data_IF_095379149645
#
_entry.id   IF_095379149645
#
_cell.length_a   1.000
_cell.length_b   1.000
_cell.length_c   1.000
_cell.angle_alpha   90.00
_cell.angle_beta   90.00
_cell.angle_gamma   90.00
#
_symmetry.space_group_name_H-M   'P 1'
#
loop_
_entity.id
_entity.type
_entity.pdbx_description
1 polymer ?
#
# COMPACT_ATOMS: atom_id res chain seq x y z
N UNK A 1 13.69 -17.62 10.76
CA UNK A 1 12.85 -17.39 12.04
C UNK A 1 12.77 -15.60 12.32
N UNK A 2 14.06 -14.54 12.03
CA UNK A 2 13.80 -13.53 12.56
C UNK A 2 12.57 -12.60 11.91
N UNK A 3 12.07 -12.92 10.59
CA UNK A 3 10.88 -12.05 9.88
C UNK A 3 9.72 -12.41 10.70
N UNK A 4 9.48 -13.60 11.47
CA UNK A 4 8.32 -14.07 11.96
C UNK A 4 7.85 -13.01 13.11
N UNK A 5 9.17 -12.59 13.77
CA UNK A 5 8.93 -11.83 15.13
C UNK A 5 8.15 -10.57 14.54
N UNK A 6 8.04 -9.94 13.58
CA UNK A 6 7.94 -8.43 12.96
C UNK A 6 6.38 -8.31 13.06
N UNK A 7 6.05 -9.87 11.90
CA UNK A 7 4.44 -10.64 11.73
C UNK A 7 3.61 -10.80 12.56
N UNK A 8 4.42 -11.51 13.53
CA UNK A 8 3.78 -11.92 14.77
C UNK A 8 3.35 -9.98 15.88
N UNK A 9 4.76 -9.60 15.89
CA UNK A 9 4.35 -8.35 16.61
C UNK A 9 2.95 -7.38 15.95
N UNK A 10 2.72 -7.56 14.71
CA UNK A 10 2.12 -6.47 14.22
C UNK A 10 0.74 -7.59 14.04
N UNK A 11 0.42 -8.71 13.98
CA UNK A 11 -0.30 -9.11 13.95
C UNK A 11 -0.90 -8.97 15.78
N UNK A 12 -0.61 -8.89 16.77
CA UNK A 12 -0.46 -9.34 17.88
C UNK A 12 -1.11 -7.86 18.44
N UNK A 13 -0.39 -6.76 17.84
CA UNK A 13 -1.17 -4.84 17.78
C UNK A 13 -2.68 -5.28 17.17
N UNK A 14 -2.78 -5.72 15.99
CA UNK A 14 -3.95 -5.74 15.19
C UNK A 14 -5.11 -6.51 16.35
N UNK A 15 -4.65 -7.47 16.72
CA UNK A 15 -5.56 -8.31 17.62
C UNK A 15 -5.95 -7.91 18.91
N UNK A 16 -4.75 -6.84 19.51
CA UNK A 16 -4.77 -6.21 20.82
C UNK A 16 -5.94 -4.77 20.22
N UNK A 17 -5.68 -4.18 19.52
CA UNK A 17 -6.91 -3.03 19.27
C UNK A 17 -8.08 -3.53 19.12
N UNK A 18 -8.13 -4.54 18.74
CA UNK A 18 -9.86 -5.58 18.24
C UNK A 18 -10.34 -5.86 19.54
N UNK A 19 -9.99 -6.38 20.34
CA UNK A 19 -10.02 -7.02 21.35
C UNK A 19 -10.25 -5.96 22.82
N UNK A 20 -9.38 -4.58 22.81
CA UNK A 20 -9.01 -4.04 24.08
C UNK A 20 -9.56 -2.36 23.73
N UNK A 21 -10.19 -2.30 22.59
CA UNK A 21 -10.30 -0.46 21.92
C UNK A 21 -11.71 -0.44 21.87
N UNK A 22 -12.15 -1.14 20.55
CA UNK A 22 -13.20 -1.01 20.16
C UNK A 22 -13.42 -1.77 19.00
N UNK A 23 -14.47 -2.85 18.82
CA UNK A 23 -15.20 -3.87 17.85
C UNK A 23 -14.17 -2.83 16.16
N UNK A 24 -14.09 -3.52 15.44
CA UNK A 24 -13.71 -3.33 14.14
C UNK A 24 -14.96 -2.64 13.34
N UNK A 25 -15.82 -3.17 13.41
CA UNK A 25 -17.39 -2.76 13.24
C UNK A 25 -17.94 -1.47 13.50
N UNK A 26 -18.11 -0.98 14.98
CA UNK A 26 -18.51 0.24 15.30
C UNK A 26 -16.92 1.49 15.15
N UNK A 27 -15.97 0.97 14.90
CA UNK A 27 -15.30 2.47 14.36
C UNK A 27 -15.25 2.45 12.80
N UNK A 28 -16.10 1.67 12.25
CA UNK A 28 -16.21 1.86 11.06
C UNK A 28 -17.25 2.97 10.74
N UNK A 29 -18.68 2.27 11.81
CA UNK A 29 -19.31 3.02 11.99
C UNK A 29 -19.15 4.33 12.28
N UNK A 30 -18.41 4.69 13.51
CA UNK A 30 -18.06 6.01 13.82
C UNK A 30 -17.80 6.50 12.96
N UNK A 31 -16.74 6.64 12.16
CA UNK A 31 -16.04 6.95 10.86
C UNK A 31 -17.22 7.38 10.27
N UNK A 32 -18.19 6.96 9.54
CA UNK A 32 -19.07 6.91 8.68
C UNK A 32 -19.81 8.10 8.99
N UNK A 33 -20.11 8.14 10.56
CA UNK A 33 -21.11 8.63 10.71
C UNK A 33 -20.75 10.25 11.43
N UNK A 34 -19.27 10.19 11.30
CA UNK A 34 -18.67 11.76 12.42
C UNK A 34 -17.65 11.61 10.95
N UNK A 35 -17.70 11.74 10.02
CA UNK A 35 -16.37 11.83 8.83
C UNK A 35 -17.08 11.70 7.32
N UNK A 36 -16.42 12.70 6.75
CA UNK A 36 -17.17 13.33 5.81
C UNK A 36 -16.12 12.30 4.33
N UNK A 37 -16.85 11.54 3.66
CA UNK A 37 -15.98 10.52 2.78
C UNK A 37 -14.88 11.17 1.90
N UNK A 38 -14.93 12.14 1.80
CA UNK A 38 -13.42 12.59 1.37
C UNK A 38 -12.75 13.02 1.63
N UNK A 39 -12.66 13.26 3.34
CA UNK A 39 -11.65 13.04 4.47
C UNK A 39 -11.27 11.74 4.34
N UNK A 40 -11.91 10.49 4.67
CA UNK A 40 -11.34 9.22 4.83
C UNK A 40 -10.62 8.92 3.30
N UNK A 41 -11.29 9.26 2.19
CA UNK A 41 -10.07 8.99 1.31
C UNK A 41 -9.07 9.72 1.20
N UNK A 42 -8.83 11.24 1.61
CA UNK A 42 -7.90 12.30 1.38
C UNK A 42 -6.51 10.76 2.66
N UNK A 43 -6.68 10.85 3.83
CA UNK A 43 -6.56 10.35 4.62
C UNK A 43 -5.94 8.57 4.00
N UNK A 44 -6.27 8.42 3.46
CA UNK A 44 -5.69 7.41 2.71
C UNK A 44 -5.14 7.09 1.82
N UNK A 45 -5.67 8.26 0.84
CA UNK A 45 -4.26 8.51 -0.18
C UNK A 45 -2.81 8.56 0.31
N UNK A 46 -2.76 9.62 1.27
CA UNK A 46 -1.89 10.37 2.14
C UNK A 46 -1.07 9.15 2.58
N UNK A 47 -1.40 8.36 3.66
CA UNK A 47 -1.36 7.14 3.94
C UNK A 47 -0.38 5.87 2.81
N UNK A 48 -1.36 5.65 1.88
CA UNK A 48 -0.58 5.25 0.82
C UNK A 48 0.46 5.93 -0.22
N UNK A 49 0.86 7.46 -0.09
CA UNK A 49 1.66 7.85 -0.58
C UNK A 49 3.00 8.03 0.11
N UNK A 50 2.57 8.06 1.59
CA UNK A 50 4.13 7.99 2.19
C UNK A 50 4.50 6.52 2.99
N UNK A 51 3.70 6.15 2.92
CA UNK A 51 4.59 4.58 4.18
C UNK A 51 3.56 3.16 3.74
N UNK A 52 2.10 3.28 3.64
CA UNK A 52 1.09 2.65 3.56
C UNK A 52 0.57 2.12 4.79
N UNK A 53 1.57 2.50 5.99
CA UNK A 53 1.39 1.51 7.32
C UNK A 53 -0.64 1.43 7.39
N UNK A 54 -1.56 2.26 6.48
CA UNK A 54 -3.06 1.93 7.32
C UNK A 54 -3.45 0.42 6.55
N UNK A 55 -3.40 -0.49 7.21
CA UNK A 55 -3.93 -1.77 6.09
C UNK A 55 -5.58 -1.18 5.14
N UNK A 56 -5.10 -1.38 3.77
CA UNK A 56 -6.30 -1.07 2.98
C UNK A 56 -7.25 -1.36 2.97
N UNK A 57 -7.89 -2.86 3.92
CA UNK A 57 -8.48 -3.91 4.35
C UNK A 57 -9.40 -2.93 5.63
N UNK A 58 -9.31 -1.80 5.82
CA UNK A 58 -9.66 -1.43 6.79
C UNK A 58 -10.67 -0.24 5.62
N UNK A 59 -10.02 0.22 4.59
CA UNK A 59 -10.75 1.19 3.83
C UNK A 59 -12.02 0.69 2.97
N UNK A 60 -11.73 -0.95 2.48
CA UNK A 60 -12.40 -1.43 1.90
C UNK A 60 -13.24 -1.80 2.37
N UNK A 61 -13.75 -2.41 3.77
CA UNK A 61 -14.83 -2.46 4.64
C UNK A 61 -15.23 -1.43 4.89
N UNK A 62 -14.83 -0.10 5.45
CA UNK A 62 -16.08 1.29 5.18
C UNK A 62 -16.67 1.58 3.90
N UNK A 63 -15.79 1.16 2.42
CA UNK A 63 -16.94 1.33 1.42
C UNK A 63 -17.99 0.39 0.74
N UNK A 64 -17.99 -0.72 1.95
CA UNK A 64 -18.95 -1.92 2.20
C UNK A 64 -19.73 -1.49 2.97
N UNK A 65 -20.59 -0.41 3.56
CA UNK A 65 -20.94 0.28 4.58
C UNK A 65 -21.73 0.96 3.13
N UNK A 66 -21.63 1.89 2.14
CA UNK A 66 -22.06 2.33 1.05
C UNK A 66 -22.58 1.03 -0.01
N UNK A 67 -23.66 0.25 0.86
CA UNK A 67 -24.45 -0.49 -0.47
C UNK A 67 -24.58 -0.05 -1.78
N UNK A 68 -25.11 0.55 -1.76
CA UNK A 68 -25.00 1.14 -3.35
C UNK A 68 -24.17 1.64 -4.26
N UNK A 69 -22.85 2.02 -3.66
CA UNK A 69 -22.08 2.94 -4.15
C UNK A 69 -20.83 2.12 -3.92
N UNK A 70 -20.59 0.61 -3.10
CA UNK A 70 -19.19 0.24 -2.52
C UNK A 70 -18.49 0.16 -4.16
N UNK A 71 -18.86 -0.59 -4.67
CA UNK A 71 -17.91 -1.07 -6.22
C UNK A 71 -17.42 0.25 -6.87
N UNK A 72 -18.22 1.29 -6.42
CA UNK A 72 -17.82 2.43 -7.15
C UNK A 72 -16.58 3.46 -5.91
N UNK A 73 -16.76 2.91 -4.90
CA UNK A 73 -15.90 3.49 -4.01
C UNK A 73 -14.48 2.65 -3.83
N UNK A 74 -14.75 1.29 -4.04
CA UNK A 74 -13.43 0.04 -3.74
C UNK A 74 -12.82 0.64 -5.63
N UNK A 75 -13.05 0.88 -6.60
CA UNK A 75 -12.35 1.14 -7.99
C UNK A 75 -11.52 2.55 -7.59
N UNK A 76 -12.67 3.42 -6.49
CA UNK A 76 -11.65 4.50 -6.54
C UNK A 76 -10.53 4.60 -5.52
N UNK A 77 -11.10 3.61 -4.46
CA UNK A 77 -9.97 3.58 -3.01
C UNK A 77 -8.61 2.79 -4.13
N UNK A 78 -8.89 1.81 -4.92
CA UNK A 78 -7.76 1.57 -5.69
C UNK A 78 -6.79 1.91 -6.75
N UNK A 79 -7.49 2.70 -7.61
CA UNK A 79 -7.15 4.44 -8.22
C UNK A 79 -5.91 4.79 -7.37
N UNK A 80 -6.76 5.59 -6.22
CA UNK A 80 -6.35 6.20 -5.09
C UNK A 80 -4.86 5.85 -4.63
N UNK A 81 -4.84 4.22 -4.85
CA UNK A 81 -3.89 3.36 -3.94
C UNK A 81 -2.75 3.45 -5.27
N UNK A 82 -3.10 3.20 -6.53
CA UNK A 82 -2.18 3.16 -7.70
C UNK A 82 -1.58 4.24 -7.66
N UNK A 83 -2.20 5.64 -7.89
CA UNK A 83 -1.55 6.90 -8.04
C UNK A 83 -0.83 7.37 -7.02
N UNK A 84 -1.16 6.51 -5.25
CA UNK A 84 0.12 7.01 -4.14
C UNK A 84 0.88 6.08 -4.41
N UNK A 85 1.22 4.75 -4.56
CA UNK A 85 2.11 4.35 -5.51
C UNK A 85 3.46 4.50 -6.24
N UNK A 86 2.51 5.50 -7.12
CA UNK A 86 3.41 6.04 -8.46
C UNK A 86 3.73 7.77 -7.39
N UNK A 87 3.13 8.14 -6.68
CA UNK A 87 4.44 9.47 -5.94
C UNK A 87 4.98 8.85 -5.28
N UNK A 88 5.14 7.22 -4.51
CA UNK A 88 6.14 7.07 -3.52
C UNK A 88 6.98 6.49 -4.72
N UNK A 89 7.26 6.44 -5.53
CA UNK A 89 7.64 5.47 -6.37
C UNK A 89 8.80 7.09 -6.97
N UNK A 90 8.10 7.96 -7.06
CA UNK A 90 8.77 9.45 -7.71
C UNK A 90 9.56 9.92 -6.24
N UNK A 91 8.98 9.98 -5.05
CA UNK A 91 10.16 10.16 -3.54
C UNK A 91 11.09 9.34 -3.76
N UNK A 92 11.02 8.14 -4.32
CA UNK A 92 12.40 6.96 -3.78
C UNK A 92 13.27 7.49 -5.19
N UNK A 93 12.94 7.85 -6.46
CA UNK A 93 13.64 8.45 -7.18
C UNK A 93 14.31 10.03 -6.62
N UNK A 94 13.63 10.80 -5.85
CA UNK A 94 14.04 11.78 -5.60
C UNK A 94 15.43 11.72 -4.68
N UNK A 95 14.98 10.78 -3.77
CA UNK A 95 15.68 10.20 -2.53
C UNK A 95 17.21 9.84 -3.37
N UNK A 96 17.59 8.78 -4.31
CA UNK A 96 18.31 8.21 -5.30
C UNK A 96 18.90 9.57 -6.26
N UNK A 97 18.49 10.87 -5.94
CA UNK A 97 18.79 11.92 -6.83
C UNK A 97 19.83 12.57 -5.98
N UNK A 98 19.65 12.61 -4.79
CA UNK A 98 20.44 13.52 -3.47
C UNK A 98 22.03 12.53 -3.64
N UNK A 99 23.00 13.80 -3.49
CA UNK A 99 24.55 13.26 -4.24
C UNK A 99 24.90 12.42 -2.86
N UNK A 100 25.09 12.38 -1.85
CA UNK A 100 25.26 11.15 -0.85
C UNK A 100 24.88 9.76 -1.26
N UNK A 101 22.81 10.19 -1.53
CA UNK A 101 22.98 8.39 -1.28
C UNK A 101 22.97 8.36 -2.61
N UNK A 102 23.55 8.99 -3.99
CA UNK A 102 23.84 8.71 -5.60
C UNK A 102 25.07 8.00 -4.90
N UNK A 103 26.03 8.71 -4.73
CA UNK A 103 27.63 8.24 -4.45
C UNK A 103 27.33 6.44 -3.49
N UNK A 104 26.84 6.53 -2.44
CA UNK A 104 26.37 5.29 -1.99
C UNK A 104 25.68 4.35 -2.26
N UNK A 105 24.85 4.49 -3.77
CA UNK A 105 24.04 3.92 -4.47
C UNK A 105 25.47 3.25 -5.45
N UNK A 106 25.84 3.82 -6.50
CA UNK A 106 26.32 4.02 -7.24
C UNK A 106 27.98 3.13 -7.34
N UNK A 107 28.32 3.86 -6.02
CA UNK A 107 30.15 3.11 -5.41
C UNK A 107 29.60 1.98 -4.46
N UNK A 108 28.92 1.99 -3.71
CA UNK A 108 29.28 1.17 -2.46
C UNK A 108 27.97 -0.11 -2.72
N UNK A 109 27.08 0.05 -3.61
CA UNK A 109 26.07 -0.49 -4.11
C UNK A 109 25.68 -1.22 -5.10
N UNK A 110 26.75 -0.45 -6.31
CA UNK A 110 26.05 -1.14 -8.03
C UNK A 110 26.11 -2.52 -7.90
N UNK A 111 26.52 -3.12 -7.38
CA UNK A 111 26.25 -4.80 -7.98
C UNK A 111 25.21 -5.05 -7.03
N UNK A 112 25.00 -5.00 -6.25
CA UNK A 112 23.33 -4.83 -5.53
C UNK A 112 22.51 -4.64 -6.25
N UNK A 113 22.52 -3.42 -6.52
CA UNK A 113 21.70 -2.49 -7.47
C UNK A 113 21.48 -3.46 -8.50
N UNK A 114 22.55 -3.60 -9.24
CA UNK A 114 21.96 -4.12 -10.58
C UNK A 114 21.38 -5.48 -10.40
N UNK A 115 21.97 -6.33 -9.65
CA UNK A 115 21.12 -7.34 -9.37
C UNK A 115 19.49 -7.40 -8.57
N UNK A 116 19.35 -6.29 -7.88
CA UNK A 116 18.08 -5.84 -7.51
C UNK A 116 17.15 -5.37 -8.71
N UNK A 117 17.46 -4.54 -9.69
CA UNK A 117 17.12 -4.25 -10.98
C UNK A 117 16.48 -5.30 -11.37
N UNK A 118 16.94 -6.63 -11.60
CA UNK A 118 16.64 -7.97 -12.57
C UNK A 118 15.53 -8.14 -11.74
N UNK A 119 15.53 -8.36 -10.54
CA UNK A 119 14.37 -8.78 -9.51
C UNK A 119 12.87 -7.89 -9.16
N UNK A 120 13.31 -6.61 -9.65
CA UNK A 120 12.94 -5.31 -9.02
C UNK A 120 11.19 -5.80 -9.47
N UNK A 121 11.59 -5.90 -11.03
CA UNK A 121 9.95 -6.50 -11.46
C UNK A 121 8.79 -7.47 -10.08
N UNK A 122 9.71 -8.21 -10.12
CA UNK A 122 8.88 -9.18 -8.74
C UNK A 122 8.51 -8.68 -7.69
N UNK A 123 9.58 -8.10 -6.96
CA UNK A 123 9.59 -7.07 -6.08
C UNK A 123 8.29 -5.99 -6.12
N UNK A 124 7.84 -5.57 -7.23
CA UNK A 124 7.38 -4.73 -7.54
C UNK A 124 5.27 -5.92 -7.84
N UNK A 125 5.44 -6.81 -8.24
CA UNK A 125 4.48 -7.51 -8.42
C UNK A 125 4.03 -8.15 -6.98
N UNK A 126 5.11 -8.30 -6.26
CA UNK A 126 5.24 -9.15 -4.77
C UNK A 126 4.60 -7.90 -3.78
N UNK A 127 5.07 -6.79 -3.85
CA UNK A 127 4.11 -5.51 -3.08
C UNK A 127 2.84 -5.16 -3.58
N UNK A 128 2.20 -5.58 -4.79
CA UNK A 128 1.48 -5.17 -5.48
C UNK A 128 0.19 -5.75 -4.80
N UNK A 129 0.13 -7.72 -4.76
CA UNK A 129 -0.43 -8.20 -4.76
C UNK A 129 -0.48 -8.90 -3.60
N UNK A 130 0.79 -8.96 -2.38
CA UNK A 130 0.28 -9.62 -1.18
C UNK A 130 0.12 -8.33 -0.76
N UNK A 131 -0.05 -8.69 0.74
CA UNK A 131 -0.66 -7.91 1.69
C UNK A 131 0.70 -7.34 2.53
N UNK A 132 1.55 -6.40 1.90
CA UNK A 132 2.53 -5.51 2.14
C UNK A 132 1.99 -4.34 1.41
N UNK A 133 2.56 -3.33 1.90
CA UNK A 133 2.43 -1.51 1.83
C UNK A 133 3.29 -1.65 0.84
N UNK A 134 2.53 -1.40 -0.74
CA UNK A 134 2.94 -1.21 -1.84
C UNK A 134 3.81 -0.07 -2.25
N UNK A 135 3.21 1.53 -1.26
CA UNK A 135 4.65 2.29 -1.03
C UNK A 135 5.72 2.16 -1.07
N UNK A 136 6.37 1.23 0.00
CA UNK A 136 7.24 0.91 0.21
C UNK A 136 8.23 0.38 -0.74
N UNK A 137 7.22 -0.60 -1.81
CA UNK A 137 7.84 -1.35 -2.90
C UNK A 137 7.91 -0.72 -4.11
N UNK A 138 7.06 0.51 -4.18
CA UNK A 138 6.72 1.40 -5.17
C UNK A 138 8.20 2.26 -4.92
N UNK A 139 8.60 3.13 -3.87
CA UNK A 139 9.77 3.86 -3.19
C UNK A 139 11.17 2.81 -3.54
N UNK A 140 10.76 1.92 -3.20
CA UNK A 140 12.52 0.90 -3.52
C UNK A 140 12.77 1.03 -5.09
N UNK A 141 11.54 0.76 -5.67
CA UNK A 141 11.52 0.82 -6.98
C UNK A 141 12.24 2.09 -7.86
N UNK A 142 11.38 2.85 -6.76
CA UNK A 142 12.23 4.34 -7.51
C UNK A 142 13.64 4.10 -7.11
N UNK A 143 14.34 4.05 -5.89
CA UNK A 143 15.52 4.40 -5.54
C UNK A 143 16.47 3.53 -6.12
N UNK A 144 16.11 2.84 -6.71
CA UNK A 144 16.89 0.66 -7.57
C UNK A 144 16.54 1.70 -8.98
N UNK A 145 15.92 2.96 -9.71
CA UNK A 145 15.47 3.43 -10.46
C UNK A 145 15.49 2.68 -11.87
N UNK A 146 14.48 2.01 -11.43
CA UNK A 146 13.59 0.58 -12.00
C UNK A 146 12.64 1.41 -13.37
N UNK A 147 12.43 1.10 -14.28
CA UNK A 147 11.73 1.41 -15.62
C UNK A 147 10.62 1.96 -15.23
N UNK A 148 10.41 3.38 -15.55
CA UNK A 148 8.79 3.45 -14.85
C UNK A 148 7.71 3.02 -15.96
N UNK A 149 7.49 2.44 -16.97
CA UNK A 149 7.22 1.96 -18.03
C UNK A 149 6.60 0.22 -17.23
N UNK A 150 7.83 -0.42 -17.02
CA UNK A 150 7.01 -1.86 -16.09
C UNK A 150 6.94 -1.97 -15.37
N UNK A 151 6.83 -0.72 -13.92
CA UNK A 151 6.58 -0.14 -13.14
C UNK A 151 4.86 -0.02 -12.90
N UNK A 152 4.48 1.33 -14.24
CA UNK A 152 3.21 1.15 -14.31
C UNK A 152 2.45 -0.48 -14.57
N UNK A 153 2.97 -1.09 -15.48
CA UNK A 153 2.39 -2.37 -15.74
C UNK A 153 2.41 -3.32 -14.28
N UNK A 154 3.16 -3.28 -13.41
CA UNK A 154 3.24 -4.11 -12.88
C UNK A 154 2.80 -3.88 -11.78
N UNK A 155 2.14 -2.14 -11.34
CA UNK A 155 1.34 -1.79 -10.18
C UNK A 155 -0.09 -1.54 -11.08
N UNK A 156 -0.37 -1.88 -11.71
CA UNK A 156 -1.84 -2.15 -12.51
C UNK A 156 -2.34 -3.72 -11.38
N UNK A 157 -1.34 -4.62 -11.27
CA UNK A 157 -1.75 -5.90 -9.99
C UNK A 157 -2.43 -5.41 -8.59
N UNK A 158 -2.21 -4.36 -8.46
CA UNK A 158 -2.44 -3.49 -7.39
C UNK A 158 -4.52 -3.84 -7.40
N UNK A 159 -5.09 -2.90 -8.37
CA UNK A 159 -6.69 -3.28 -9.21
C UNK A 159 -6.88 -4.69 -8.84
N UNK A 160 -6.05 -5.20 -9.33
CA UNK A 160 -6.96 -7.31 -8.73
C UNK A 160 -6.96 -7.51 -7.34
N UNK A 161 -5.50 -7.07 -6.68
CA UNK A 161 -5.65 -7.22 -5.50
C UNK A 161 -6.94 -6.45 -4.28
N UNK A 162 -7.34 -5.01 -4.73
CA UNK A 162 -8.49 -4.48 -4.63
C UNK A 162 -9.83 -5.06 -4.76
N UNK A 163 -10.19 -5.36 -6.13
CA UNK A 163 -11.08 -6.61 -6.68
C UNK A 163 -11.38 -7.91 -5.82
N UNK A 164 -10.04 -8.54 -5.61
CA UNK A 164 -9.93 -9.88 -4.98
C UNK A 164 -11.27 -9.28 -3.39
N UNK A 165 -10.13 -8.73 -3.05
CA UNK A 165 -10.37 -8.21 -1.36
C UNK A 165 -11.61 -7.33 -1.21
N UNK A 166 -12.52 -6.76 -2.59
CA UNK A 166 -13.54 -6.40 -2.38
C UNK A 166 -14.68 -7.25 -2.28
N UNK A 167 -14.63 -8.42 -3.74
CA UNK A 167 -15.46 -9.49 -3.70
C UNK A 167 -15.75 -10.15 -2.17
N UNK A 168 -14.39 -10.54 -1.50
CA UNK A 168 -14.31 -11.28 -0.69
C UNK A 168 -14.89 -10.70 0.69
N UNK A 169 -14.30 -9.21 1.17
CA UNK A 169 -15.21 -8.42 2.18
C UNK A 169 -16.69 -7.93 1.89
N UNK A 170 -17.19 -8.05 0.74
CA UNK A 170 -18.83 -7.54 0.48
C UNK A 170 -19.25 -8.45 0.37
N UNK A 171 -18.70 -9.97 0.41
CA UNK A 171 -19.67 -11.46 0.16
C UNK A 171 -19.36 -11.26 1.76
N UNK A 172 -18.82 -11.22 2.64
CA UNK A 172 -18.88 -11.38 4.14
C UNK A 172 -20.10 -10.59 4.74
N UNK A 173 -20.07 -9.58 4.50
CA UNK A 173 -20.39 -7.95 5.11
C UNK A 173 -21.93 -8.50 4.75
#
# INVERSE_FOLDING_TARGET
MKAAIPIAAFIAVVLGIHFFVMDINDILIYVTENFHPIGVLTVFFASESILGLIPPEIFIAWAGKFVNYQWYLLALLGILSYLGGIISYFVGRGFAAIPSVFVYLEVKMAKHIKNMRKWGGLLIIAGALLPLPFSISSMAAGIIKFPFGSFLLFGLLRLLRFAIYGIAIFGAL
#
